data_IF_553809596489
#
_entry.id   IF_553809596489
#
_cell.length_a   1.000
_cell.length_b   1.000
_cell.length_c   1.000
_cell.angle_alpha   90.00
_cell.angle_beta   90.00
_cell.angle_gamma   90.00
#
_symmetry.space_group_name_H-M   'P 1'
#
loop_
_entity.id
_entity.type
_entity.pdbx_description
1 polymer ?
#
# COMPACT_ATOMS: atom_id res chain seq x y z
N UNK A 1 13.94 -3.22 19.12
CA UNK A 1 13.57 -4.50 19.23
C UNK A 1 12.18 -4.68 18.25
N UNK A 2 11.90 -4.51 17.06
CA UNK A 2 10.69 -5.06 15.91
C UNK A 2 11.40 -5.13 14.78
N UNK A 3 12.11 -6.01 14.54
CA UNK A 3 12.08 -7.03 13.09
C UNK A 3 10.97 -7.80 12.89
N UNK A 4 10.08 -7.34 12.59
CA UNK A 4 9.53 -8.56 12.34
C UNK A 4 8.55 -8.13 10.95
N UNK A 5 8.80 -9.14 9.99
CA UNK A 5 8.25 -8.57 8.45
C UNK A 5 6.39 -8.46 8.98
N UNK A 6 5.90 -7.72 8.80
CA UNK A 6 4.75 -7.61 8.71
C UNK A 6 4.36 -7.19 7.50
N UNK A 7 3.66 -8.69 7.22
CA UNK A 7 2.41 -8.94 6.09
C UNK A 7 1.21 -7.75 5.99
N UNK A 8 1.01 -7.74 4.82
CA UNK A 8 0.13 -6.30 5.28
C UNK A 8 -1.52 -7.05 5.33
N UNK A 9 -1.79 -8.15 5.18
CA UNK A 9 -2.71 -9.02 6.29
C UNK A 9 -2.97 -8.46 7.55
N UNK A 10 -1.74 -8.67 8.23
CA UNK A 10 -1.74 -8.61 9.90
C UNK A 10 -1.76 -6.87 10.03
N UNK A 11 -1.56 -6.27 9.22
CA UNK A 11 -1.83 -4.68 9.22
C UNK A 11 -3.34 -4.36 9.04
N UNK A 12 -3.73 -4.68 7.69
CA UNK A 12 -5.19 -4.76 7.90
C UNK A 12 -5.82 -5.09 9.00
N UNK A 13 -5.60 -6.05 9.66
CA UNK A 13 -6.29 -6.93 10.33
C UNK A 13 -6.51 -6.29 12.02
N UNK A 14 -5.43 -5.46 12.35
CA UNK A 14 -4.85 -4.98 13.23
C UNK A 14 -6.08 -3.43 13.27
N UNK A 15 -5.64 -2.63 12.25
CA UNK A 15 -6.36 -1.79 11.75
C UNK A 15 -7.77 -1.65 11.70
N UNK A 16 -7.85 -2.81 11.75
CA UNK A 16 -9.69 -3.37 11.35
C UNK A 16 -9.93 -3.23 13.44
N UNK A 17 -9.11 -4.23 13.87
CA UNK A 17 -9.42 -4.16 15.62
C UNK A 17 -9.15 -2.31 16.47
N UNK A 18 -8.55 -1.87 15.91
CA UNK A 18 -8.57 -0.21 16.19
C UNK A 18 -9.29 0.55 16.08
N UNK A 19 -9.65 0.59 14.40
CA UNK A 19 -10.82 1.45 14.31
C UNK A 19 -12.25 0.88 13.98
N UNK A 20 -12.27 -0.45 14.99
CA UNK A 20 -13.57 -1.31 14.78
C UNK A 20 -14.26 -0.93 13.41
N UNK A 21 -14.03 -0.76 12.15
CA UNK A 21 -14.20 -1.15 11.10
C UNK A 21 -13.20 -2.04 10.11
N UNK A 22 -14.09 -2.55 9.31
CA UNK A 22 -13.26 -3.33 8.21
C UNK A 22 -12.25 -2.27 7.05
N UNK A 23 -11.41 -1.92 6.67
CA UNK A 23 -10.80 -1.30 5.84
C UNK A 23 -10.94 -2.27 3.93
N UNK A 24 -11.81 -1.23 3.67
CA UNK A 24 -12.33 -1.57 2.01
C UNK A 24 -11.01 -1.47 1.22
N UNK A 25 -10.11 -0.35 1.74
CA UNK A 25 -8.86 -0.04 0.70
C UNK A 25 -7.56 -0.05 1.46
N UNK A 26 -6.45 -0.38 0.64
CA UNK A 26 -5.04 -0.46 1.19
C UNK A 26 -4.15 0.06 0.74
N UNK A 27 -3.73 1.76 0.98
CA UNK A 27 -2.16 2.16 0.10
C UNK A 27 -1.27 1.37 0.61
N UNK A 28 -0.10 0.78 -0.63
CA UNK A 28 0.99 0.26 -0.07
C UNK A 28 2.08 0.56 -0.95
N UNK A 29 3.50 0.46 -0.34
CA UNK A 29 4.24 0.66 -1.22
C UNK A 29 4.30 0.24 -2.19
N UNK A 30 5.59 0.74 -3.79
CA UNK A 30 5.33 0.14 -5.30
C UNK A 30 6.08 -1.20 -4.81
N UNK A 31 7.14 -1.23 -3.98
CA UNK A 31 7.50 -2.49 -4.31
C UNK A 31 6.80 -4.17 -3.49
N UNK A 32 5.75 -3.48 -2.44
CA UNK A 32 4.91 -4.51 -2.05
C UNK A 32 4.89 -5.55 -2.95
N UNK A 33 5.13 -6.83 -3.21
CA UNK A 33 4.32 -8.09 -3.54
C UNK A 33 3.49 -9.20 -3.28
N UNK A 34 2.99 -9.04 -2.12
CA UNK A 34 2.49 -9.77 -1.28
C UNK A 34 0.93 -9.78 -1.88
N UNK A 35 0.02 -10.59 -2.31
CA UNK A 35 -1.10 -11.24 -2.78
C UNK A 35 -2.05 -9.79 -2.80
N UNK A 36 -2.90 -9.68 -3.70
CA UNK A 36 -4.67 -9.33 -3.76
C UNK A 36 -5.19 -10.14 -2.71
N UNK A 37 -5.34 -9.23 -1.73
CA UNK A 37 -6.39 -9.43 -0.93
C UNK A 37 -7.82 -9.69 -1.19
N UNK A 38 -9.18 -10.25 -1.32
CA UNK A 38 -9.99 -10.65 -1.12
C UNK A 38 -10.58 -9.48 -0.43
N UNK A 39 -11.40 -8.71 -0.62
CA UNK A 39 -12.30 -8.15 0.51
C UNK A 39 -11.39 -6.33 0.24
N UNK A 40 -10.29 -6.15 0.22
CA UNK A 40 -9.64 -4.91 -0.03
C UNK A 40 -9.41 -4.26 -1.22
N UNK A 41 -9.28 -2.78 -1.62
CA UNK A 41 -8.40 -2.51 -2.84
C UNK A 41 -7.30 -2.26 -2.58
N UNK A 42 -6.28 -2.79 -3.26
CA UNK A 42 -4.95 -1.84 -3.48
C UNK A 42 -4.15 -0.97 -4.00
N UNK A 43 -4.24 -0.23 -3.52
CA UNK A 43 -3.99 1.15 -4.30
C UNK A 43 -1.85 0.84 -3.67
N UNK A 44 -1.75 1.26 -5.32
CA UNK A 44 0.02 1.75 -5.24
C UNK A 44 0.29 3.52 -5.91
N UNK A 45 0.67 4.44 -4.72
CA UNK A 45 0.47 5.78 -5.55
C UNK A 45 1.52 6.02 -6.64
N UNK A 46 0.98 6.04 -7.60
CA UNK A 46 2.29 6.60 -8.70
C UNK A 46 2.80 8.00 -8.48
N UNK A 47 3.64 7.68 -8.91
CA UNK A 47 4.85 9.09 -8.78
C UNK A 47 3.71 9.89 -10.03
N UNK A 48 3.54 10.85 -9.57
CA UNK A 48 3.14 11.86 -10.58
C UNK A 48 4.28 11.61 -11.91
N UNK A 49 4.08 11.30 -12.83
CA UNK A 49 5.22 11.15 -14.05
C UNK A 49 5.37 12.91 -14.82
N UNK A 50 6.64 13.56 -14.13
CA UNK A 50 6.73 14.95 -14.37
C UNK A 50 7.79 14.71 -15.74
N UNK A 51 7.12 14.28 -16.73
CA UNK A 51 7.64 14.33 -18.30
C UNK A 51 7.28 16.00 -18.39
N UNK A 52 8.28 16.38 -18.21
CA UNK A 52 8.33 17.97 -17.94
C UNK A 52 9.30 18.16 -19.16
N UNK A 53 8.70 17.54 -20.48
CA UNK A 53 9.67 18.40 -21.65
C UNK A 53 11.02 19.35 -21.24
N UNK A 54 12.08 18.66 -21.53
CA UNK A 54 13.54 19.95 -21.80
C UNK A 54 14.30 19.15 -22.62
N UNK A 55 14.31 19.85 -24.07
CA UNK A 55 15.67 19.08 -24.91
C UNK A 55 16.55 19.52 -24.23
N UNK A 56 17.51 19.04 -24.54
CA UNK A 56 19.36 19.33 -24.57
C UNK A 56 19.76 19.07 -25.88
N UNK A 57 20.19 19.95 -26.67
CA UNK A 57 21.07 19.46 -28.14
C UNK A 57 22.04 18.56 -27.75
#
# INVERSE_FOLDING_TARGET
>A
MLTDRRTLAEALEQAAILSGVSPEMAIVDRGYKGVAMEGAKIYHPGLRRRISRGQSR
#
